data_IF_943737130075
#
_entry.id   IF_943737130075
#
_cell.length_a   1.000
_cell.length_b   1.000
_cell.length_c   1.000
_cell.angle_alpha   90.00
_cell.angle_beta   90.00
_cell.angle_gamma   90.00
#
_symmetry.space_group_name_H-M   'P 1'
#
loop_
_entity.id
_entity.type
_entity.pdbx_description
1 polymer ?
#
# COMPACT_ATOMS: atom_id res chain seq x y z
N UNK A 1 -1.56 5.52 -24.04
CA UNK A 1 -1.20 4.78 -23.14
C UNK A 1 -1.54 4.36 -22.29
N UNK A 2 -1.29 2.58 -23.26
CA UNK A 2 -1.81 1.45 -23.18
C UNK A 2 -1.21 0.10 -23.48
N UNK A 3 -0.03 0.29 -22.17
CA UNK A 3 0.51 -0.76 -22.18
C UNK A 3 1.45 -1.45 -20.47
N UNK A 4 0.16 -1.07 -20.04
CA UNK A 4 -0.13 -1.93 -18.71
C UNK A 4 -0.65 -2.96 -18.18
N UNK A 5 -0.31 -4.26 -19.07
CA UNK A 5 -0.78 -5.68 -19.15
C UNK A 5 -0.53 -6.43 -18.15
N UNK A 6 -1.33 -6.88 -17.52
CA UNK A 6 -1.51 -8.08 -16.28
C UNK A 6 -2.05 -7.68 -15.10
N UNK A 7 -1.29 -7.90 -13.98
CA UNK A 7 -1.74 -7.83 -12.22
C UNK A 7 -1.98 -6.16 -12.26
N UNK A 8 -1.38 -5.31 -13.00
CA UNK A 8 -1.74 -4.07 -12.81
C UNK A 8 -2.58 -3.57 -13.09
N UNK A 9 -3.15 -3.78 -14.13
CA UNK A 9 -4.46 -2.73 -14.36
C UNK A 9 -6.11 -3.45 -14.10
N UNK A 10 -5.31 -4.60 -12.77
CA UNK A 10 -6.61 -5.17 -12.12
C UNK A 10 -6.51 -4.41 -10.67
N UNK A 11 -4.96 -4.26 -10.10
CA UNK A 11 -5.05 -2.99 -8.92
C UNK A 11 -5.35 -1.75 -9.65
N UNK A 12 -5.62 -1.15 -10.70
CA UNK A 12 -6.26 -0.08 -11.36
C UNK A 12 -7.58 -0.08 -11.16
N UNK A 13 -8.37 -1.04 -11.98
CA UNK A 13 -9.35 -1.20 -12.09
C UNK A 13 -10.50 -1.47 -11.40
N UNK A 14 -9.97 -2.78 -10.21
CA UNK A 14 -10.45 -3.55 -9.34
C UNK A 14 -10.59 -3.29 -8.01
N UNK A 15 -9.23 -2.60 -7.91
CA UNK A 15 -8.29 -2.63 -6.53
C UNK A 15 -7.68 -4.19 -5.90
N UNK A 16 -7.55 -5.20 -7.10
CA UNK A 16 -7.05 -6.20 -6.62
C UNK A 16 -5.40 -6.64 -6.94
N UNK A 17 -4.60 -6.89 -6.41
CA UNK A 17 -3.14 -7.16 -6.57
C UNK A 17 -3.01 -8.69 -6.78
N UNK A 18 -1.82 -8.78 -7.49
CA UNK A 18 -1.48 -10.54 -7.86
C UNK A 18 -2.04 -11.32 -8.20
N UNK A 19 -3.16 -10.99 -8.70
CA UNK A 19 -4.54 -11.90 -9.67
C UNK A 19 -3.99 -13.44 -9.79
N UNK A 20 -2.75 -13.23 -10.68
CA UNK A 20 -2.25 -14.52 -11.05
C UNK A 20 -2.01 -15.70 -10.03
N UNK A 21 -1.24 -15.20 -8.73
CA UNK A 21 -0.74 -16.07 -7.21
C UNK A 21 -1.79 -15.88 -6.71
N UNK A 22 -3.09 -15.34 -6.75
CA UNK A 22 -3.88 -15.20 -5.89
C UNK A 22 -4.53 -16.29 -6.47
N UNK A 23 -5.21 -16.84 -7.64
CA UNK A 23 -5.25 -17.95 -8.63
C UNK A 23 -5.10 -19.31 -7.92
N UNK A 24 -3.95 -18.96 -8.21
CA UNK A 24 -2.82 -20.03 -7.96
C UNK A 24 -3.25 -20.96 -6.78
N UNK A 25 -3.08 -19.67 -5.95
CA UNK A 25 -3.06 -20.60 -4.26
C UNK A 25 -4.84 -20.43 -3.74
N UNK A 26 -5.71 -20.35 -4.85
CA UNK A 26 -7.19 -20.60 -4.58
C UNK A 26 -7.64 -19.36 -3.45
N UNK A 27 -7.37 -18.64 -3.93
CA UNK A 27 -7.40 -16.68 -2.98
C UNK A 27 -8.33 -16.44 -3.56
N UNK A 28 -8.57 -16.75 -4.70
CA UNK A 28 -9.60 -15.44 -5.67
C UNK A 28 -10.99 -15.87 -5.26
N UNK A 29 -12.20 -15.31 -4.02
CA UNK A 29 -13.35 -16.02 -3.59
C UNK A 29 -14.15 -15.22 -4.59
N UNK A 30 -15.67 -15.80 -4.56
CA UNK A 30 -16.79 -15.36 -5.75
C UNK A 30 -16.97 -13.85 -5.46
N UNK A 31 -16.23 -13.49 -4.41
CA UNK A 31 -16.72 -11.47 -3.92
C UNK A 31 -15.69 -10.67 -4.96
N UNK A 32 -14.36 -11.52 -5.03
CA UNK A 32 -13.48 -10.80 -5.67
C UNK A 32 -13.59 -10.93 -7.13
N UNK A 33 -13.81 -11.98 -7.33
CA UNK A 33 -14.18 -12.74 -8.98
C UNK A 33 -15.32 -11.93 -9.52
N UNK A 34 -16.36 -11.63 -8.22
CA UNK A 34 -17.45 -10.77 -9.53
C UNK A 34 -17.39 -9.19 -9.32
N UNK A 35 -16.33 -8.67 -8.77
CA UNK A 35 -16.07 -7.50 -9.04
C UNK A 35 -15.71 -6.97 -10.37
N UNK A 36 -16.49 -5.36 -10.58
CA UNK A 36 -16.67 -4.99 -12.13
C UNK A 36 -15.51 -3.88 -11.90
N UNK A 37 -15.06 -3.36 -12.99
CA UNK A 37 -14.09 -2.05 -13.23
C UNK A 37 -14.94 -0.78 -13.67
N UNK A 38 -14.96 0.42 -13.68
CA UNK A 38 -15.40 1.43 -14.16
C UNK A 38 -16.41 1.35 -15.55
N UNK A 39 -16.54 0.30 -16.11
CA UNK A 39 -17.02 0.01 -17.58
C UNK A 39 -18.14 -1.19 -17.07
N UNK A 40 -18.32 -1.48 -15.96
CA UNK A 40 -19.06 -2.67 -15.80
C UNK A 40 -18.64 -4.01 -16.07
N UNK A 41 -17.27 -4.28 -16.41
CA UNK A 41 -16.96 -5.77 -17.19
C UNK A 41 -16.51 -6.28 -15.85
N UNK A 42 -16.86 -7.20 -15.28
CA UNK A 42 -16.97 -8.50 -14.40
C UNK A 42 -15.66 -9.17 -14.17
N UNK A 43 -14.73 -9.24 -13.39
CA UNK A 43 -13.54 -9.72 -13.64
C UNK A 43 -13.38 -11.59 -14.04
N UNK A 44 -14.45 -12.15 -13.26
CA UNK A 44 -14.95 -13.67 -14.22
C UNK A 44 -14.93 -13.50 -15.24
N UNK A 45 -15.69 -12.87 -16.04
CA UNK A 45 -16.02 -13.01 -17.18
C UNK A 45 -14.79 -12.30 -17.89
N UNK A 46 -14.12 -11.95 -17.49
CA UNK A 46 -12.83 -11.47 -18.60
C UNK A 46 -11.71 -12.29 -18.77
N UNK A 47 -11.83 -13.19 -17.37
CA UNK A 47 -10.90 -14.46 -16.96
C UNK A 47 -11.24 -15.64 -18.20
N UNK A 48 -12.23 -15.84 -18.44
CA UNK A 48 -12.90 -16.97 -19.24
C UNK A 48 -13.06 -16.40 -20.83
N UNK A 49 -12.96 -14.83 -20.62
CA UNK A 49 -13.17 -14.63 -21.93
C UNK A 49 -11.71 -15.01 -22.88
N UNK A 50 -10.58 -14.63 -22.42
CA UNK A 50 -9.07 -15.06 -22.32
C UNK A 50 -9.11 -16.30 -22.68
N UNK A 51 -9.50 -17.12 -22.18
CA UNK A 51 -9.73 -18.65 -22.47
C UNK A 51 -9.30 -19.44 -20.66
N UNK A 52 -9.01 -18.24 -19.95
CA UNK A 52 -9.12 -19.20 -18.36
C UNK A 52 -10.01 -19.80 -17.98
N UNK A 53 -10.08 -20.09 -16.98
CA UNK A 53 -11.23 -21.16 -15.88
C UNK A 53 -11.64 -20.61 -14.73
N UNK A 54 -12.38 -19.09 -14.49
CA UNK A 54 -12.83 -18.40 -13.41
C UNK A 54 -12.88 -19.49 -11.73
N UNK A 55 -13.81 -20.31 -12.27
CA UNK A 55 -13.85 -21.32 -11.63
C UNK A 55 -13.24 -22.02 -10.72
N UNK A 56 -11.91 -22.25 -11.40
CA UNK A 56 -10.68 -22.96 -10.97
C UNK A 56 -10.15 -22.36 -9.58
N UNK A 57 -9.88 -21.34 -10.13
CA UNK A 57 -9.29 -19.61 -9.31
C UNK A 57 -9.80 -19.95 -7.69
N UNK A 58 -10.10 -20.47 -7.06
CA UNK A 58 -11.52 -20.54 -6.05
C UNK A 58 -10.48 -21.91 -4.97
N UNK A 59 -10.01 -22.52 -5.62
CA UNK A 59 -8.89 -24.01 -4.73
C UNK A 59 -8.06 -23.98 -5.59
N UNK A 60 -6.89 -24.12 -4.55
CA UNK A 60 -5.50 -24.29 -4.66
C UNK A 60 -5.20 -25.46 -6.16
N UNK A 61 -4.37 -25.24 -6.94
CA UNK A 61 -3.78 -25.79 -7.72
C UNK A 61 -3.09 -27.08 -7.46
N UNK A 62 -3.39 -28.32 -8.11
CA UNK A 62 -1.93 -29.35 -7.41
C UNK A 62 -1.02 -29.36 -7.44
N UNK A 63 0.04 -28.61 -8.14
CA UNK A 63 1.52 -27.97 -8.55
C UNK A 63 1.39 -27.33 -7.15
N UNK A 64 0.31 -26.87 -6.41
CA UNK A 64 1.14 -26.25 -5.55
C UNK A 64 1.33 -27.13 -3.75
N UNK A 65 1.46 -28.48 -3.89
CA UNK A 65 1.37 -29.21 -3.08
C UNK A 65 2.75 -29.79 -3.01
N UNK A 66 3.29 -29.40 -4.40
CA UNK A 66 4.89 -29.72 -4.60
C UNK A 66 5.35 -28.88 -4.82
N UNK A 67 5.36 -27.23 -4.47
CA UNK A 67 6.04 -26.44 -4.73
C UNK A 67 7.48 -26.48 -3.14
N UNK A 68 8.89 -26.66 -3.31
CA UNK A 68 9.64 -26.84 -2.14
C UNK A 68 10.16 -25.45 -1.79
N UNK A 69 10.10 -24.48 -2.47
CA UNK A 69 10.42 -23.14 -2.21
C UNK A 69 10.18 -22.18 -3.13
N UNK A 70 10.04 -20.82 -2.71
CA UNK A 70 9.81 -19.93 -4.05
C UNK A 70 10.55 -18.86 -3.71
N UNK A 71 10.99 -18.04 -4.94
CA UNK A 71 11.71 -17.34 -4.87
C UNK A 71 11.78 -16.18 -6.37
N UNK A 72 11.52 -14.58 -5.59
CA UNK A 72 10.97 -13.58 -6.56
C UNK A 72 12.17 -13.09 -6.82
N UNK A 73 12.83 -12.76 -8.05
CA UNK A 73 13.14 -11.34 -8.68
C UNK A 73 12.33 -10.18 -9.01
N UNK A 74 12.81 -9.58 -8.08
CA UNK A 74 12.02 -7.92 -8.96
C UNK A 74 12.90 -7.06 -8.72
N UNK A 75 12.79 -5.47 -9.80
CA UNK A 75 13.49 -4.63 -8.95
C UNK A 75 12.85 -4.13 -7.60
N UNK A 76 13.57 -3.01 -6.75
CA UNK A 76 13.73 -2.37 -5.85
C UNK A 76 12.36 -1.55 -5.80
N UNK A 77 12.05 -0.71 -6.83
CA UNK A 77 10.88 0.28 -6.85
C UNK A 77 11.47 1.33 -6.04
N UNK A 78 12.55 1.85 -5.72
CA UNK A 78 13.50 2.68 -4.93
C UNK A 78 14.85 2.91 -5.33
N UNK A 79 15.33 3.96 -4.71
CA UNK A 79 17.05 4.25 -4.66
C UNK A 79 18.11 4.11 -3.96
N UNK A 80 17.67 2.59 -2.51
CA UNK A 80 18.15 2.40 -1.71
C UNK A 80 19.56 1.72 -2.19
N UNK A 81 19.12 0.11 -3.46
CA UNK A 81 20.37 -0.24 -4.24
C UNK A 81 21.36 0.77 -4.60
N UNK A 82 20.77 1.71 -5.67
CA UNK A 82 21.39 2.62 -6.85
C UNK A 82 22.07 3.40 -5.98
N UNK A 83 21.95 4.49 -4.77
CA UNK A 83 22.38 5.27 -4.24
C UNK A 83 23.66 4.66 -3.56
N UNK A 84 23.75 3.29 -3.05
CA UNK A 84 24.82 2.94 -2.06
C UNK A 84 25.64 1.62 -3.20
N UNK A 85 25.25 2.12 -4.80
CA UNK A 85 25.74 1.28 -5.48
C UNK A 85 26.25 -0.77 -5.14
N UNK A 86 24.88 -1.01 -4.78
CA UNK A 86 24.69 -2.48 -4.78
C UNK A 86 24.22 -3.20 -5.33
N UNK A 87 24.45 -4.08 -5.49
CA UNK A 87 24.06 -5.14 -6.76
C UNK A 87 22.54 -5.72 -6.29
N UNK A 88 22.35 -6.13 -5.15
CA UNK A 88 21.41 -7.31 -4.40
C UNK A 88 20.89 -6.75 -3.35
N UNK A 89 19.24 -6.59 -3.75
CA UNK A 89 18.80 -6.67 -2.51
C UNK A 89 17.76 -7.97 -1.34
N UNK A 90 18.86 -8.21 -0.29
CA UNK A 90 17.88 -9.50 -0.38
C UNK A 90 16.86 -9.38 0.70
N UNK A 91 15.31 -9.58 0.43
CA UNK A 91 14.36 -8.92 0.61
C UNK A 91 14.12 -9.93 2.25
N UNK A 92 13.72 -8.79 3.77
CA UNK A 92 13.75 -9.88 4.43
C UNK A 92 12.28 -9.98 5.12
N UNK A 93 11.46 -8.66 4.82
CA UNK A 93 9.74 -8.68 4.88
C UNK A 93 9.49 -7.60 3.62
N UNK A 94 8.11 -8.11 3.60
CA UNK A 94 6.88 -7.37 2.97
C UNK A 94 6.51 -6.81 3.60
N UNK A 95 5.80 -5.01 3.73
CA UNK A 95 5.68 -4.44 4.80
C UNK A 95 3.67 -4.56 4.88
N UNK A 96 3.51 -4.77 6.16
CA UNK A 96 1.92 -4.13 6.20
C UNK A 96 1.46 -3.15 5.57
N UNK A 97 0.24 -3.14 4.52
CA UNK A 97 -0.69 -1.95 4.25
C UNK A 97 -2.12 -1.65 4.91
N UNK A 98 -1.85 -0.61 5.12
CA UNK A 98 -3.21 -0.16 5.92
C UNK A 98 -3.91 0.97 5.10
N UNK A 99 -5.20 1.09 5.05
CA UNK A 99 -5.32 2.53 4.45
C UNK A 99 -6.30 2.94 5.19
N UNK A 100 -6.61 4.11 5.49
CA UNK A 100 -7.72 4.97 6.21
C UNK A 100 -8.18 6.19 5.26
N UNK A 101 -9.75 6.08 5.34
CA UNK A 101 -10.50 7.39 5.06
C UNK A 101 -10.13 8.05 6.17
N UNK A 102 -10.07 9.28 5.60
CA UNK A 102 -10.50 10.36 7.16
C UNK A 102 -11.75 11.80 6.52
N UNK A 103 -12.52 11.88 7.23
CA UNK A 103 -13.80 12.68 6.85
C UNK A 103 -13.18 14.23 7.88
N UNK A 104 -13.22 14.94 7.18
CA UNK A 104 -13.26 16.28 7.88
C UNK A 104 -14.99 16.90 7.99
N UNK A 105 -15.43 17.27 8.94
CA UNK A 105 -16.90 17.49 8.74
C UNK A 105 -16.92 19.25 9.54
N UNK A 106 -16.80 20.04 8.51
CA UNK A 106 -17.63 21.55 8.75
C UNK A 106 -18.41 22.21 8.58
N UNK A 107 -18.23 23.31 8.48
CA UNK A 107 -19.69 24.49 7.91
C UNK A 107 -18.85 24.94 6.87
N UNK A 108 -19.73 24.95 5.61
CA UNK A 108 -19.89 25.76 4.51
C UNK A 108 -20.34 26.66 5.12
N UNK A 109 -19.55 28.10 3.67
CA UNK A 109 -20.61 29.18 4.34
C UNK A 109 -19.41 30.72 3.13
N UNK A 110 -19.81 31.76 3.28
CA UNK A 110 -19.83 32.54 2.58
C UNK A 110 -17.94 33.12 3.02
N UNK A 111 -17.22 32.65 2.47
CA UNK A 111 -15.46 33.15 2.26
C UNK A 111 -15.17 34.59 3.27
N UNK A 112 -16.23 35.83 2.44
CA UNK A 112 -16.26 37.00 3.06
C UNK A 112 -16.64 37.40 4.06
N UNK A 113 -18.20 36.84 4.40
CA UNK A 113 -18.74 37.59 5.42
C UNK A 113 -18.84 36.63 6.57
N UNK A 114 -18.33 35.47 6.85
CA UNK A 114 -17.90 34.85 8.15
C UNK A 114 -17.22 35.25 8.72
N UNK A 115 -17.10 35.78 9.76
CA UNK A 115 -15.59 36.26 10.55
C UNK A 115 -14.54 34.76 10.84
N UNK A 116 -13.41 35.01 10.77
CA UNK A 116 -12.65 33.96 11.23
C UNK A 116 -12.58 33.21 12.54
N UNK A 117 -13.47 33.83 13.93
CA UNK A 117 -13.66 33.20 14.98
C UNK A 117 -14.37 32.29 15.30
N UNK A 118 -15.78 32.54 13.38
CA UNK A 118 -16.93 31.79 13.91
C UNK A 118 -17.19 30.67 12.75
N UNK A 119 -16.00 30.24 12.28
CA UNK A 119 -15.14 29.35 10.93
C UNK A 119 -15.44 27.95 11.45
N UNK A 120 -15.66 27.06 10.78
CA UNK A 120 -15.65 25.42 10.88
C UNK A 120 -15.09 25.01 9.78
N UNK A 121 -14.04 25.25 9.08
CA UNK A 121 -13.44 24.98 8.27
C UNK A 121 -12.71 23.93 8.15
N UNK A 122 -13.17 22.79 7.48
CA UNK A 122 -12.92 21.81 7.08
C UNK A 122 -11.19 21.80 6.57
N UNK A 123 -10.93 22.24 5.39
CA UNK A 123 -9.97 22.22 4.74
C UNK A 123 -8.66 22.80 5.67
N UNK A 124 -9.25 23.94 6.37
CA UNK A 124 -7.96 24.46 7.68
C UNK A 124 -7.68 23.10 8.29
N UNK A 125 -8.22 22.73 9.20
CA UNK A 125 -8.57 21.41 9.76
C UNK A 125 -7.65 20.22 9.11
N UNK A 126 -7.98 19.92 8.00
CA UNK A 126 -7.41 19.16 7.40
C UNK A 126 -6.01 19.25 7.32
N UNK A 127 -5.64 20.27 7.03
CA UNK A 127 -4.56 20.48 6.79
C UNK A 127 -3.56 20.22 8.20
N UNK A 128 -4.00 20.92 9.38
CA UNK A 128 -3.24 20.25 10.77
C UNK A 128 -3.48 18.93 10.51
N UNK A 129 -4.07 17.98 10.40
CA UNK A 129 -4.17 16.06 10.18
C UNK A 129 -3.45 15.99 9.52
N UNK A 130 -2.70 16.31 8.19
CA UNK A 130 -1.96 16.62 7.18
C UNK A 130 -0.34 16.69 7.53
N UNK A 131 -0.15 17.73 8.30
CA UNK A 131 0.93 18.61 8.84
C UNK A 131 1.17 17.38 10.30
N UNK A 132 0.49 16.62 10.48
CA UNK A 132 0.11 15.57 11.71
C UNK A 132 0.85 14.33 11.25
N UNK A 133 0.07 14.11 10.31
CA UNK A 133 0.56 12.81 9.44
C UNK A 133 1.81 13.10 9.50
N UNK A 134 2.53 13.71 8.43
CA UNK A 134 3.82 13.30 8.02
C UNK A 134 5.23 14.09 9.00
N UNK A 135 4.24 14.79 10.01
CA UNK A 135 5.48 14.75 11.67
C UNK A 135 5.66 13.27 11.96
N UNK A 136 4.44 12.61 12.32
CA UNK A 136 4.27 11.52 13.24
C UNK A 136 4.89 10.29 12.29
N UNK A 137 4.73 10.25 10.88
CA UNK A 137 5.51 9.31 10.54
C UNK A 137 6.78 9.27 9.89
N UNK A 138 7.32 10.48 9.78
CA UNK A 138 8.98 10.76 9.87
C UNK A 138 9.55 10.68 11.53
N UNK A 139 8.72 10.80 12.29
CA UNK A 139 9.71 10.23 13.80
C UNK A 139 9.66 9.31 14.14
N UNK A 140 8.45 8.24 13.40
CA UNK A 140 8.67 6.96 13.90
C UNK A 140 9.40 6.28 12.55
N UNK A 141 9.42 7.07 10.93
CA UNK A 141 10.02 6.49 10.02
C UNK A 141 12.13 6.43 11.22
N UNK A 142 12.37 7.18 11.95
CA UNK A 142 13.64 7.40 12.35
C UNK A 142 13.39 6.38 13.65
N UNK A 143 12.60 6.03 14.39
CA UNK A 143 13.22 5.10 15.18
C UNK A 143 13.17 3.76 15.18
N UNK A 144 12.42 3.67 13.44
CA UNK A 144 12.28 2.48 13.45
C UNK A 144 13.76 1.93 12.45
N UNK A 145 13.85 0.73 12.88
CA UNK A 145 15.16 0.02 12.29
C UNK A 145 14.65 -0.71 11.34
N UNK A 146 13.33 -0.48 10.59
CA UNK A 146 12.17 -1.33 9.60
C UNK A 146 11.78 -0.23 8.71
N UNK A 147 11.00 -0.69 7.85
CA UNK A 147 10.29 -0.18 6.73
C UNK A 147 8.94 1.13 7.33
N UNK A 148 8.99 2.05 6.86
CA UNK A 148 7.88 2.78 7.54
C UNK A 148 7.70 3.80 6.46
N UNK A 149 6.62 4.02 6.12
CA UNK A 149 5.91 5.08 4.93
C UNK A 149 4.77 5.39 5.55
N UNK A 150 4.31 6.66 5.38
CA UNK A 150 2.75 7.23 5.40
C UNK A 150 2.25 8.12 4.64
N UNK A 151 1.77 8.35 3.68
CA UNK A 151 0.99 9.34 2.81
C UNK A 151 -0.38 9.45 2.64
N UNK A 152 -0.47 10.83 2.21
CA UNK A 152 -2.19 10.90 2.26
C UNK A 152 -2.29 11.25 0.63
N UNK A 153 -2.30 10.42 -0.17
CA UNK A 153 -2.72 10.71 -1.56
C UNK A 153 -3.24 10.97 -2.28
N UNK A 154 -4.54 11.39 -1.54
CA UNK A 154 -6.04 11.55 -2.00
C UNK A 154 -6.45 12.59 -1.17
N UNK A 155 -7.17 13.77 -1.82
CA UNK A 155 -7.95 14.67 -0.90
C UNK A 155 -8.82 15.25 -1.97
N UNK A 156 -10.20 15.18 -0.97
CA UNK A 156 -10.96 15.80 -2.13
C UNK A 156 -11.91 16.77 -0.90
N UNK A 157 -11.92 17.82 -1.48
CA UNK A 157 -12.39 18.99 -0.93
C UNK A 157 -13.92 19.63 -1.50
N UNK A 158 -15.04 20.03 -0.57
CA UNK A 158 -16.18 20.40 -0.88
C UNK A 158 -16.63 21.61 -0.35
N UNK A 159 -17.20 22.75 -1.11
CA UNK A 159 -17.79 22.31 -1.97
C UNK A 159 -16.77 22.87 -3.39
N UNK A 160 -15.05 22.91 -2.96
CA UNK A 160 -14.13 23.42 -3.74
C UNK A 160 -14.02 24.62 -5.03
N UNK A 161 -14.54 25.83 -3.86
CA UNK A 161 -14.59 27.09 -4.73
C UNK A 161 -14.55 28.17 -3.76
N UNK A 162 -13.18 29.07 -4.33
CA UNK A 162 -12.52 29.93 -4.50
C UNK A 162 -13.72 30.96 -3.21
N UNK A 163 -14.54 31.20 -3.07
CA UNK A 163 -15.44 32.16 -2.22
C UNK A 163 -16.22 31.62 -1.64
N UNK A 164 -15.95 30.06 -0.88
CA UNK A 164 -16.87 29.37 0.19
C UNK A 164 -15.89 28.89 0.85
N UNK A 165 -16.37 28.80 1.95
CA UNK A 165 -15.36 28.18 3.19
C UNK A 165 -15.48 26.60 2.97
N UNK A 166 -14.77 25.43 3.10
CA UNK A 166 -15.27 24.47 3.25
C UNK A 166 -15.88 23.63 3.86
N UNK A 167 -17.00 23.36 3.38
CA UNK A 167 -17.73 22.49 4.60
C UNK A 167 -17.08 21.11 4.87
N UNK A 168 -16.70 20.15 4.11
CA UNK A 168 -16.18 18.85 3.92
C UNK A 168 -15.35 18.44 3.46
N UNK A 169 -13.98 17.83 3.88
CA UNK A 169 -13.18 17.39 3.38
C UNK A 169 -12.74 15.68 3.31
N UNK A 170 -12.05 15.20 2.88
CA UNK A 170 -12.29 13.26 2.36
C UNK A 170 -10.68 13.27 2.12
N UNK A 171 -10.11 12.51 2.90
CA UNK A 171 -8.80 12.05 2.70
C UNK A 171 -8.79 10.70 2.46
N UNK A 172 -7.37 9.98 2.25
CA UNK A 172 -7.03 9.10 1.99
C UNK A 172 -5.44 8.73 2.65
N UNK A 173 -5.67 8.09 3.91
CA UNK A 173 -4.12 8.11 4.24
C UNK A 173 -3.47 6.47 4.03
N UNK A 174 -2.67 6.10 2.90
CA UNK A 174 -1.62 4.51 2.74
C UNK A 174 -0.27 4.94 3.50
N UNK A 175 -1.18 3.49 4.97
CA UNK A 175 0.72 3.61 5.69
C UNK A 175 1.02 2.12 5.37
N UNK A 176 2.56 2.00 5.36
CA UNK A 176 3.02 0.86 4.81
C UNK A 176 4.06 0.73 5.79
N UNK A 177 4.24 -0.34 6.73
CA UNK A 177 5.26 -0.41 7.71
C UNK A 177 5.49 -2.32 8.25
N UNK A 178 6.63 -2.52 7.85
CA UNK A 178 7.39 -3.81 8.41
C UNK A 178 6.91 -4.08 9.71
N UNK A 179 6.79 -2.91 10.86
CA UNK A 179 6.65 -3.46 12.37
C UNK A 179 5.28 -3.41 12.65
N UNK A 180 4.70 -4.43 13.34
CA UNK A 180 3.64 -4.47 13.89
C UNK A 180 3.52 -3.56 15.13
N UNK A 181 4.30 -3.18 16.06
CA UNK A 181 4.22 -2.56 16.82
C UNK A 181 4.63 -1.04 16.52
N UNK A 182 5.32 -0.41 15.57
CA UNK A 182 4.93 0.64 15.16
C UNK A 182 4.23 1.08 14.47
N UNK A 183 3.52 0.28 13.95
CA UNK A 183 2.32 0.32 13.25
C UNK A 183 0.96 0.88 14.29
N UNK A 184 0.97 -0.07 14.81
CA UNK A 184 -0.10 0.10 16.10
C UNK A 184 0.40 1.59 17.18
N UNK A 185 1.28 1.71 17.21
CA UNK A 185 1.63 3.28 17.65
C UNK A 185 1.38 4.08 16.65
N UNK A 186 1.48 4.25 15.53
CA UNK A 186 0.81 5.38 14.70
C UNK A 186 -0.45 5.38 14.59
N UNK A 187 -1.10 4.40 14.56
CA UNK A 187 -2.40 4.14 14.70
C UNK A 187 -3.16 4.84 16.10
N UNK A 188 -2.67 4.34 17.44
CA UNK A 188 -3.41 5.36 18.52
C UNK A 188 -2.44 6.12 18.38
N UNK A 189 -1.78 6.99 17.40
CA UNK A 189 -1.09 8.50 18.16
C UNK A 189 -2.27 9.49 17.30
N UNK A 190 -2.55 8.54 16.02
CA UNK A 190 -3.53 9.02 15.44
C UNK A 190 -5.18 9.31 15.48
N UNK A 191 -4.90 8.59 16.02
CA UNK A 191 -6.49 8.06 17.02
C UNK A 191 -6.56 9.00 18.03
N UNK A 192 -5.59 9.44 18.78
CA UNK A 192 -5.77 10.70 19.81
C UNK A 192 -5.55 11.63 19.55
N UNK A 193 -5.17 11.78 18.28
CA UNK A 193 -4.71 13.22 17.76
C UNK A 193 -6.47 13.43 17.36
N UNK A 194 -6.78 12.85 16.83
CA UNK A 194 -8.21 12.70 16.30
C UNK A 194 -9.30 13.29 17.47
N UNK A 195 -9.52 12.36 18.16
CA UNK A 195 -10.10 12.87 19.16
C UNK A 195 -9.75 13.95 19.88
N UNK A 196 -8.62 14.28 20.46
CA UNK A 196 -8.64 15.87 21.01
C UNK A 196 -8.98 16.58 20.06
N UNK A 197 -8.57 16.69 18.62
CA UNK A 197 -9.16 17.68 18.07
C UNK A 197 -10.49 17.87 17.75
N UNK A 198 -11.28 16.91 17.72
CA UNK A 198 -12.86 16.73 18.17
C UNK A 198 -13.55 17.00 19.12
N UNK A 199 -12.64 17.14 20.17
CA UNK A 199 -13.19 18.03 21.61
C UNK A 199 -12.80 19.65 21.69
N UNK A 200 -11.64 19.76 21.26
CA UNK A 200 -11.29 21.15 20.86
C UNK A 200 -11.76 21.99 19.54
N UNK A 201 -11.74 21.50 18.62
CA UNK A 201 -12.06 22.35 17.31
C UNK A 201 -13.34 22.23 16.95
N UNK A 202 -13.51 23.08 16.01
CA UNK A 202 -14.75 23.54 15.47
C UNK A 202 -15.71 22.27 14.62
N UNK A 203 -14.75 21.80 14.16
CA UNK A 203 -14.87 20.73 12.67
C UNK A 203 -15.35 19.38 13.61
N UNK A 204 -15.59 17.92 13.13
CA UNK A 204 -15.28 16.78 13.14
C UNK A 204 -15.02 15.59 12.39
N UNK A 205 -14.34 14.78 12.95
CA UNK A 205 -13.68 14.16 12.01
C UNK A 205 -13.83 12.80 11.78
N UNK A 206 -14.08 11.90 11.38
CA UNK A 206 -14.41 10.44 11.22
C UNK A 206 -13.46 10.06 10.36
N UNK A 207 -12.56 8.52 11.36
CA UNK A 207 -11.95 7.66 10.87
C UNK A 207 -12.76 6.26 10.07
N UNK A 208 -11.73 5.90 9.12
CA UNK A 208 -12.38 4.28 8.68
C UNK A 208 -11.67 3.53 7.97
N UNK A 209 -11.17 2.48 8.65
CA UNK A 209 -10.56 1.60 8.12
C UNK A 209 -10.75 1.08 6.57
N UNK A 210 -10.51 1.15 5.79
CA UNK A 210 -10.46 0.67 4.32
C UNK A 210 -10.27 -0.48 3.47
N UNK A 211 -8.84 -0.97 4.17
CA UNK A 211 -8.13 -2.10 3.72
C UNK A 211 -6.81 -2.46 4.69
N UNK A 212 -6.80 -3.37 4.98
CA UNK A 212 -5.73 -4.38 5.76
C UNK A 212 -4.93 -5.37 4.89
N UNK A 213 -3.54 -5.42 5.00
CA UNK A 213 -3.08 -6.75 4.59
C UNK A 213 -1.98 -6.74 5.71
N UNK A 214 -1.92 -7.94 6.57
CA UNK A 214 -0.74 -7.90 7.35
C UNK A 214 0.87 -7.81 6.47
N UNK A 215 1.81 -7.26 7.28
CA UNK A 215 3.05 -8.00 6.21
C UNK A 215 3.58 -8.88 7.13
N UNK A 216 4.93 -9.59 5.82
CA UNK A 216 4.93 -10.74 5.78
C UNK A 216 5.98 -10.83 5.60
N UNK A 217 6.83 -11.60 6.66
CA UNK A 217 8.31 -12.05 6.98
C UNK A 217 8.18 -13.20 5.40
N UNK A 218 9.82 -13.14 5.52
CA UNK A 218 10.48 -13.97 4.24
C UNK A 218 11.06 -15.34 5.09
N UNK A 219 11.27 -16.51 4.58
CA UNK A 219 11.88 -17.21 5.27
C UNK A 219 13.31 -17.29 5.53
N UNK A 220 13.58 -17.23 6.32
CA UNK A 220 14.79 -17.14 7.28
C UNK A 220 16.02 -17.60 6.31
N UNK A 221 15.23 -19.19 6.05
CA UNK A 221 16.66 -20.11 5.79
C UNK A 221 16.82 -19.51 4.11
N UNK A 222 15.62 -19.06 3.05
CA UNK A 222 16.18 -18.68 2.09
C UNK A 222 16.58 -17.56 2.25
N UNK A 223 16.27 -16.52 3.01
CA UNK A 223 17.07 -15.26 2.81
C UNK A 223 18.91 -15.56 2.88
N UNK A 224 18.98 -16.44 4.21
CA UNK A 224 20.39 -16.69 4.59
C UNK A 224 20.99 -17.57 3.02
N UNK A 225 20.25 -18.41 2.40
CA UNK A 225 20.81 -19.04 1.20
C UNK A 225 21.17 -17.42 0.03
N UNK A 226 19.96 -16.94 -0.24
CA UNK A 226 20.33 -15.53 -0.79
C UNK A 226 21.66 -14.83 -0.40
N UNK A 227 21.77 -14.58 0.25
CA UNK A 227 22.97 -13.94 0.73
C UNK A 227 24.19 -14.74 1.00
N UNK A 228 24.34 -15.81 0.91
CA UNK A 228 25.48 -17.32 0.90
C UNK A 228 25.47 -17.01 -0.46
N UNK A 229 24.88 -17.07 -1.67
CA UNK A 229 24.60 -16.98 -2.95
C UNK A 229 25.70 -15.91 -3.84
N UNK A 230 25.00 -14.64 -3.10
CA UNK A 230 25.24 -13.57 -3.62
C UNK A 230 26.99 -13.32 -2.98
N UNK A 231 27.28 -13.85 -1.72
CA UNK A 231 28.51 -13.73 -1.35
C UNK A 231 29.79 -14.82 -2.22
N UNK A 232 29.10 -15.44 -2.51
CA UNK A 232 29.90 -16.25 -3.51
C UNK A 232 30.04 -16.31 -5.14
N UNK A 233 28.88 -15.74 -5.37
CA UNK A 233 29.30 -14.77 -7.17
C UNK A 233 29.66 -13.73 -6.99
N UNK A 234 30.45 -13.05 -5.90
CA UNK A 234 30.97 -11.66 -5.42
C UNK A 234 30.06 -10.36 -6.08
N UNK A 235 28.54 -10.65 -5.72
CA UNK A 235 28.12 -9.36 -5.58
C UNK A 235 27.54 -9.09 -4.54
N UNK A 236 27.98 -7.01 -4.49
CA UNK A 236 27.67 -6.64 -3.17
C UNK A 236 26.33 -7.02 -2.78
N UNK A 237 25.90 -6.98 -1.58
CA UNK A 237 24.50 -7.15 -1.14
C UNK A 237 24.17 -6.35 0.43
N UNK A 238 23.25 -6.41 0.57
CA UNK A 238 22.43 -6.12 1.76
C UNK A 238 20.98 -6.52 2.14
N UNK A 239 20.41 -6.89 3.48
CA UNK A 239 19.34 -7.18 3.97
C UNK A 239 18.29 -6.13 4.01
N UNK A 240 17.09 -6.09 3.12
CA UNK A 240 16.47 -4.99 3.20
C UNK A 240 14.92 -5.11 3.40
N UNK A 241 13.63 -4.76 3.65
CA UNK A 241 12.63 -4.27 3.88
C UNK A 241 12.32 -4.01 2.10
N UNK A 242 11.30 -4.75 1.61
CA UNK A 242 10.08 -4.10 0.52
C UNK A 242 9.33 -2.79 0.80
N UNK A 243 9.61 -1.89 -0.03
CA UNK A 243 7.86 -0.75 0.13
C UNK A 243 7.11 -1.05 -0.37
N UNK A 244 6.61 -2.29 -1.36
CA UNK A 244 5.78 -2.44 -2.27
C UNK A 244 4.90 -3.81 -1.96
N UNK A 245 4.06 -4.22 -2.31
CA UNK A 245 3.63 -5.45 -2.33
C UNK A 245 3.73 -6.25 -3.39
N UNK A 246 4.25 -7.53 -3.13
CA UNK A 246 4.34 -8.97 -4.30
C UNK A 246 4.12 -9.74 -4.26
N UNK A 247 3.43 -11.01 -5.44
CA UNK A 247 3.33 -12.05 -5.50
C UNK A 247 3.87 -12.74 -4.20
N UNK A 248 4.97 -12.70 -4.06
CA UNK A 248 6.02 -13.37 -2.93
C UNK A 248 5.07 -13.45 -1.46
N UNK A 249 4.38 -12.34 -0.85
CA UNK A 249 3.55 -12.13 -0.06
C UNK A 249 2.09 -13.49 0.11
N UNK A 250 1.68 -13.59 -0.81
CA UNK A 250 0.54 -14.64 -1.41
C UNK A 250 1.33 -16.07 -1.35
N UNK A 251 2.05 -16.35 -2.00
CA UNK A 251 3.17 -17.33 -1.97
C UNK A 251 3.57 -18.18 -0.81
N UNK A 252 4.05 -17.21 0.41
CA UNK A 252 4.23 -17.64 1.56
C UNK A 252 3.23 -18.06 2.16
N UNK A 253 2.02 -17.94 2.02
CA UNK A 253 1.22 -18.87 2.47
C UNK A 253 1.34 -20.33 2.41
N UNK A 254 1.80 -20.69 1.10
CA UNK A 254 1.71 -22.20 0.80
C UNK A 254 3.12 -23.06 0.60
N UNK A 255 3.87 -21.99 0.67
CA UNK A 255 5.69 -22.49 0.74
C UNK A 255 6.44 -21.29 1.24
N UNK A 256 7.93 -21.98 1.88
CA UNK A 256 8.89 -20.83 2.06
C UNK A 256 9.04 -20.41 0.93
N UNK A 257 9.80 -18.58 1.19
CA UNK A 257 10.01 -17.62 0.20
C UNK A 257 10.38 -16.94 0.39
N UNK A 258 11.31 -16.41 -0.62
CA UNK A 258 11.79 -15.31 -0.22
C UNK A 258 12.02 -14.38 -1.76
N UNK A 259 12.79 -13.32 -1.87
CA UNK A 259 12.80 -12.28 -2.90
C UNK A 259 14.57 -11.60 -2.69
N UNK A 260 14.57 -11.12 -3.91
CA UNK A 260 15.94 -10.80 -4.47
C UNK A 260 15.73 -9.20 -5.33
N UNK A 261 15.79 -8.29 -4.64
CA UNK A 261 15.71 -6.99 -5.41
C UNK A 261 17.31 -6.61 -6.52
N UNK A 262 16.80 -6.40 -7.65
CA UNK A 262 17.79 -5.55 -7.95
C UNK A 262 17.75 -4.04 -7.99
N UNK A 263 18.65 -3.18 -8.41
CA UNK A 263 18.66 -1.57 -8.39
C UNK A 263 17.90 -1.41 -9.76
N UNK A 264 17.30 -0.20 -10.20
CA UNK A 264 16.08 0.25 -11.01
C UNK A 264 16.67 1.94 -11.02
N UNK A 265 16.61 1.93 -11.98
CA UNK A 265 17.10 3.53 -12.60
C UNK A 265 16.28 4.91 -11.65
N UNK A 266 16.76 5.65 -11.22
CA UNK A 266 16.20 6.47 -10.51
C UNK A 266 15.31 6.20 -9.52
N UNK A 267 14.96 4.86 -8.58
CA UNK A 267 13.74 4.30 -8.41
C UNK A 267 12.47 4.55 -9.22
N UNK A 268 12.63 4.48 -10.77
CA UNK A 268 10.99 4.42 -11.36
C UNK A 268 10.58 3.18 -11.37
N UNK A 269 9.31 3.71 -11.27
CA UNK A 269 8.52 2.12 -11.21
C UNK A 269 7.14 2.24 -11.92
N UNK A 270 6.07 1.71 -12.62
CA UNK A 270 4.95 1.55 -13.43
C UNK A 270 4.88 3.10 -14.16
N UNK A 271 6.13 3.21 -15.32
CA UNK A 271 6.36 4.32 -15.58
C UNK A 271 6.68 3.78 -17.02
N UNK A 272 6.71 4.31 -18.13
CA UNK A 272 7.61 3.90 -19.77
C UNK A 272 9.12 3.86 -19.64
N UNK A 273 9.52 4.64 -18.88
CA UNK A 273 10.67 4.57 -18.42
C UNK A 273 11.67 3.56 -17.03
N UNK A 274 11.00 2.32 -17.10
CA UNK A 274 10.84 1.67 -15.94
C UNK A 274 11.68 0.31 -17.03
#
# INVERSE_FOLDING_TARGET
NTRLVGSEMCIRDRSISCIGTRGMIGALNQEILSRSNASGKILKDEIDKIGGKSNLLTKPFSIIENIVACLELHIEQGRVLEQKNIDIGIVRSIPSISRFSVEVNGQAGHSGTILMDQRADALVTSSEIITFVNKLASRLAKESNQHFVSTIGKINVHPNAAAIIPGKVEMTIDLRVSSKGSRDQYIKELEKQSETMNQSGPCKIKMKNLAFAPSVEMDKELVKLCKISSDEYGFSNIIMDSGAGHDTAHLSRVAPASMIFVPCMDGLSHCPEE
#
